data_IF_799313666242
#
_entry.id   IF_799313666242
#
_cell.length_a   1.000
_cell.length_b   1.000
_cell.length_c   1.000
_cell.angle_alpha   90.00
_cell.angle_beta   90.00
_cell.angle_gamma   90.00
#
_symmetry.space_group_name_H-M   'P 1'
#
loop_
_entity.id
_entity.type
_entity.pdbx_description
1 polymer ?
#
# COMPACT_ATOMS: atom_id res chain seq x y z
N UNK A 1 1.89 16.03 -16.28
CA UNK A 1 2.34 17.02 -14.93
C UNK A 1 1.04 17.86 -15.07
N UNK A 2 0.43 18.71 -15.59
CA UNK A 2 -0.70 19.53 -15.66
C UNK A 2 -2.09 18.82 -14.90
N UNK A 3 -2.07 16.88 -15.21
CA UNK A 3 -3.21 16.66 -14.89
C UNK A 3 -3.27 16.03 -13.17
N UNK A 4 -2.15 15.79 -13.06
CA UNK A 4 -1.91 15.51 -11.64
C UNK A 4 -2.03 16.84 -10.65
N UNK A 5 -0.99 18.07 -11.05
CA UNK A 5 -0.84 19.07 -10.33
C UNK A 5 -2.65 19.28 -10.25
N UNK A 6 -3.43 18.95 -11.53
CA UNK A 6 -4.95 19.25 -11.23
C UNK A 6 -5.59 18.51 -10.04
N UNK A 7 -5.23 17.40 -10.12
CA UNK A 7 -5.68 16.30 -8.92
C UNK A 7 -5.52 16.73 -7.72
N UNK A 8 -4.07 16.69 -7.38
CA UNK A 8 -3.55 17.29 -6.02
C UNK A 8 -4.62 18.50 -5.58
N UNK A 9 -5.58 19.11 -6.00
CA UNK A 9 -6.00 20.10 -5.54
C UNK A 9 -7.58 19.66 -5.61
N UNK A 10 -7.89 18.70 -5.54
CA UNK A 10 -9.20 18.14 -5.27
C UNK A 10 -9.43 17.17 -4.04
N UNK A 11 -9.45 17.55 -2.84
CA UNK A 11 -9.08 17.24 -1.30
C UNK A 11 -9.33 15.64 -1.31
N UNK A 12 -10.84 15.56 -1.86
CA UNK A 12 -11.05 14.15 -1.65
C UNK A 12 -11.61 13.21 -2.65
N UNK A 13 -11.32 13.76 -3.60
CA UNK A 13 -11.32 12.39 -4.81
C UNK A 13 -9.71 12.45 -5.23
N UNK A 14 -9.14 12.89 -4.98
CA UNK A 14 -7.37 13.15 -4.94
C UNK A 14 -7.24 11.18 -5.11
N UNK A 15 -6.96 10.95 -3.94
CA UNK A 15 -6.81 9.45 -3.84
C UNK A 15 -6.96 8.41 -4.99
N UNK A 16 -8.40 8.51 -5.81
CA UNK A 16 -8.72 7.56 -6.81
C UNK A 16 -8.69 8.52 -7.89
N UNK A 17 -8.61 9.61 -8.06
CA UNK A 17 -8.05 9.85 -9.41
C UNK A 17 -6.79 9.87 -10.10
N UNK A 18 -5.97 10.08 -8.59
CA UNK A 18 -4.28 9.59 -8.86
C UNK A 18 -3.89 8.18 -9.26
N UNK A 19 -4.60 7.63 -8.68
CA UNK A 19 -4.70 5.65 -8.33
C UNK A 19 -4.79 5.64 -10.34
N UNK A 20 -6.17 5.95 -11.05
CA UNK A 20 -6.55 6.31 -11.91
C UNK A 20 -5.49 6.34 -12.77
N UNK A 21 -5.14 7.62 -12.44
CA UNK A 21 -4.22 7.88 -13.74
C UNK A 21 -3.23 6.78 -14.07
N UNK A 22 -2.57 5.92 -13.18
CA UNK A 22 -1.50 5.13 -13.42
C UNK A 22 -1.73 4.03 -13.84
N UNK A 23 -3.39 4.24 -13.92
CA UNK A 23 -3.63 2.59 -14.58
C UNK A 23 -3.72 2.09 -16.00
N UNK A 24 -3.01 3.50 -16.43
CA UNK A 24 -2.97 3.31 -18.07
C UNK A 24 -1.45 3.08 -18.28
N UNK A 25 -1.88 1.99 -19.10
CA UNK A 25 -0.56 1.31 -19.70
C UNK A 25 0.75 2.49 -19.81
N UNK A 26 0.77 3.74 -20.28
CA UNK A 26 1.86 4.33 -20.43
C UNK A 26 2.48 5.36 -19.49
N UNK A 27 1.37 6.20 -18.80
CA UNK A 27 1.22 7.21 -17.64
C UNK A 27 2.10 5.70 -16.44
N UNK A 28 1.74 4.75 -16.27
CA UNK A 28 2.56 4.13 -15.47
C UNK A 28 3.99 3.97 -15.02
N UNK A 29 4.78 4.10 -16.51
CA UNK A 29 5.97 4.52 -16.05
C UNK A 29 6.69 5.51 -15.73
N UNK A 30 6.25 6.88 -15.90
CA UNK A 30 6.26 8.31 -14.94
C UNK A 30 6.37 7.81 -13.44
N UNK A 31 6.08 6.42 -13.21
CA UNK A 31 6.77 6.45 -11.46
C UNK A 31 8.05 5.51 -11.18
N UNK A 32 8.51 5.56 -12.16
CA UNK A 32 9.85 5.13 -12.58
C UNK A 32 10.92 6.78 -11.66
N UNK A 33 10.38 7.71 -11.70
CA UNK A 33 10.73 9.03 -11.12
C UNK A 33 10.41 8.70 -9.45
N UNK A 34 11.77 8.57 -8.86
CA UNK A 34 11.55 8.97 -7.41
C UNK A 34 10.67 9.86 -7.05
N UNK A 35 10.80 11.57 -7.27
CA UNK A 35 10.01 12.61 -6.96
C UNK A 35 8.78 12.15 -6.99
N UNK A 36 8.32 11.55 -8.26
CA UNK A 36 6.85 11.35 -8.79
C UNK A 36 6.34 10.06 -7.56
N UNK A 37 7.06 9.01 -7.22
CA UNK A 37 6.46 8.38 -5.63
C UNK A 37 6.42 8.73 -4.76
N UNK A 38 7.53 9.47 -4.23
CA UNK A 38 7.48 10.74 -3.39
C UNK A 38 6.28 11.28 -2.99
N UNK A 39 5.54 11.71 -4.11
CA UNK A 39 4.74 12.79 -4.27
C UNK A 39 3.27 12.00 -4.13
N UNK A 40 3.11 10.76 -4.60
CA UNK A 40 2.07 9.68 -4.80
C UNK A 40 1.98 9.02 -3.25
N UNK A 41 3.02 9.39 -2.84
CA UNK A 41 3.04 8.52 -1.32
C UNK A 41 2.73 9.27 -0.47
N UNK A 42 2.70 10.68 -0.61
CA UNK A 42 2.33 11.70 0.10
C UNK A 42 0.74 12.26 0.34
N UNK A 43 0.34 12.05 -1.19
CA UNK A 43 -1.02 12.39 -1.46
C UNK A 43 -2.20 10.74 -1.02
N UNK A 44 -1.14 9.85 -0.63
CA UNK A 44 -2.25 8.75 -0.27
C UNK A 44 -2.18 8.93 1.26
N UNK A 45 -0.29 8.39 1.60
CA UNK A 45 -0.52 8.23 3.26
C UNK A 45 -0.23 9.32 4.09
N UNK A 46 -0.32 11.11 3.36
CA UNK A 46 -0.07 11.83 4.72
C UNK A 46 -1.44 11.90 5.63
N UNK A 47 -1.88 11.99 6.56
CA UNK A 47 -2.86 12.52 7.51
C UNK A 47 -4.12 13.86 7.13
N UNK A 48 -2.89 14.55 6.21
CA UNK A 48 -4.11 15.86 6.06
C UNK A 48 -4.67 16.29 6.88
N UNK A 49 -5.62 17.18 6.79
CA UNK A 49 -6.08 18.20 7.80
C UNK A 49 -7.20 16.92 9.02
N UNK A 50 -6.54 17.09 10.33
CA UNK A 50 -6.85 16.37 10.86
C UNK A 50 -8.43 17.23 12.51
N UNK A 51 -9.27 16.15 12.24
CA UNK A 51 -10.45 16.67 13.17
C UNK A 51 -10.58 15.66 13.91
N UNK A 52 -11.70 15.89 15.38
CA UNK A 52 -11.74 14.64 16.23
C UNK A 52 -13.67 14.60 16.02
N UNK A 53 -13.77 13.33 16.25
CA UNK A 53 -15.14 12.65 16.33
C UNK A 53 -16.49 14.11 16.40
N UNK A 54 -16.30 14.73 16.12
CA UNK A 54 -17.45 16.26 16.50
C UNK A 54 -18.11 16.07 14.80
N UNK A 55 -19.47 16.18 14.68
CA UNK A 55 -20.47 16.49 13.86
C UNK A 55 -19.22 17.48 12.74
N UNK A 56 -19.64 17.46 11.08
CA UNK A 56 -18.83 17.58 10.25
C UNK A 56 -20.12 18.87 9.95
N UNK A 57 -19.86 20.30 10.02
CA UNK A 57 -20.85 21.31 9.64
C UNK A 57 -20.83 21.34 7.94
N UNK A 58 -21.32 20.87 7.20
CA UNK A 58 -22.00 20.94 5.70
C UNK A 58 -21.61 22.31 5.08
N UNK A 59 -20.91 22.73 3.63
CA UNK A 59 -20.60 24.07 3.81
C UNK A 59 -21.99 24.29 3.27
N UNK A 60 -22.47 25.71 3.26
CA UNK A 60 -23.55 26.46 3.05
C UNK A 60 -23.15 27.20 1.67
N UNK A 61 -21.43 26.96 1.18
CA UNK A 61 -21.78 28.13 0.10
C UNK A 61 -20.66 26.96 -0.89
N UNK A 62 -20.56 27.51 -2.06
CA UNK A 62 -20.02 27.54 -3.29
C UNK A 62 -19.44 28.71 -3.55
N UNK A 63 -18.01 28.89 -3.86
CA UNK A 63 -17.12 28.10 -3.36
C UNK A 63 -17.43 28.19 -1.64
N UNK A 64 -16.79 26.73 -0.96
CA UNK A 64 -16.49 26.98 0.38
C UNK A 64 -15.54 28.05 1.35
N UNK A 65 -16.08 28.62 1.92
CA UNK A 65 -15.42 29.46 2.94
C UNK A 65 -13.86 28.96 3.39
N UNK A 66 -14.30 27.76 4.08
CA UNK A 66 -13.02 26.70 4.52
C UNK A 66 -13.17 25.26 4.50
N UNK A 67 -11.76 24.66 4.35
CA UNK A 67 -11.68 23.35 4.18
C UNK A 67 -12.29 22.25 5.47
N UNK A 68 -12.48 23.00 6.39
CA UNK A 68 -12.13 22.43 7.88
C UNK A 68 -13.56 21.27 7.22
N UNK A 69 -14.45 21.14 6.62
CA UNK A 69 -15.35 20.01 6.74
C UNK A 69 -15.12 18.70 5.73
N UNK A 70 -13.32 19.12 5.64
CA UNK A 70 -12.35 18.08 4.47
C UNK A 70 -11.66 17.32 5.25
N UNK A 71 -11.76 17.50 6.66
CA UNK A 71 -10.62 17.23 7.76
C UNK A 71 -11.47 16.01 8.11
N UNK A 72 -10.61 14.52 8.39
CA UNK A 72 -10.48 13.17 8.98
C UNK A 72 -10.18 13.12 10.64
N UNK A 73 -10.87 12.08 10.83
CA UNK A 73 -10.28 11.90 12.04
C UNK A 73 -8.80 10.77 12.22
N UNK A 74 -8.06 9.98 10.83
CA UNK A 74 -7.20 8.92 10.48
C UNK A 74 -6.39 9.14 9.76
N UNK A 75 -6.96 10.05 8.92
CA UNK A 75 -6.55 10.44 7.56
C UNK A 75 -7.36 10.34 6.60
N UNK A 76 -6.88 10.71 5.26
CA UNK A 76 -7.46 10.59 4.00
C UNK A 76 -7.83 9.23 3.23
N UNK A 77 -6.78 8.28 2.84
CA UNK A 77 -6.81 6.68 2.72
C UNK A 77 -8.14 6.05 3.55
N UNK A 78 -7.86 5.90 4.47
CA UNK A 78 -8.71 5.23 6.01
C UNK A 78 -9.95 5.81 5.32
N UNK A 79 -10.39 6.77 4.90
CA UNK A 79 -11.82 8.10 4.60
C UNK A 79 -11.95 7.13 3.81
N UNK A 80 -11.45 7.52 2.62
CA UNK A 80 -11.72 6.69 0.83
C UNK A 80 -11.80 5.15 1.40
N UNK A 81 -11.23 4.92 1.85
CA UNK A 81 -11.24 2.81 2.49
C UNK A 81 -12.46 2.92 2.71
N UNK A 82 -13.14 3.50 3.54
CA UNK A 82 -14.46 3.42 4.16
C UNK A 82 -15.49 3.93 3.26
N UNK A 83 -15.44 5.27 2.72
CA UNK A 83 -16.66 5.34 2.03
C UNK A 83 -16.54 5.05 0.63
N UNK A 84 -15.75 4.87 -0.17
CA UNK A 84 -15.39 4.33 -1.74
C UNK A 84 -14.38 3.59 -1.77
N UNK A 85 -14.21 2.21 -1.24
CA UNK A 85 -12.85 1.31 -1.46
C UNK A 85 -12.89 0.78 -3.04
N UNK A 86 -14.00 1.08 -3.88
CA UNK A 86 -13.95 0.38 -4.99
C UNK A 86 -12.74 0.68 -5.85
N UNK A 87 -12.84 2.14 -6.22
CA UNK A 87 -12.50 2.64 -7.17
C UNK A 87 -10.52 2.72 -6.66
N UNK A 88 -10.73 2.64 -5.63
CA UNK A 88 -9.21 2.92 -5.19
C UNK A 88 -8.60 1.16 -5.15
N UNK A 89 -9.41 0.57 -4.43
CA UNK A 89 -8.77 -0.54 -4.45
C UNK A 89 -8.80 -1.80 -6.47
N UNK A 90 -9.69 -1.49 -7.06
CA UNK A 90 -9.56 -1.44 -8.41
C UNK A 90 -8.37 -1.12 -9.25
N UNK A 91 -8.12 0.42 -8.73
CA UNK A 91 -6.90 0.81 -9.70
C UNK A 91 -5.72 -0.02 -8.74
N UNK A 92 -5.49 -0.29 -7.85
CA UNK A 92 -4.26 -1.11 -7.21
C UNK A 92 -4.28 -2.41 -8.01
N UNK A 93 -5.32 -2.63 -8.01
CA UNK A 93 -5.82 -4.36 -8.93
C UNK A 93 -4.75 -4.18 -10.34
N UNK A 94 -5.50 -3.24 -11.10
CA UNK A 94 -5.54 -3.18 -12.22
C UNK A 94 -3.70 -2.78 -13.03
N UNK A 95 -3.55 -1.78 -11.63
CA UNK A 95 -1.85 -1.13 -11.63
C UNK A 95 -0.79 -2.88 -11.65
N UNK A 96 -1.17 -3.85 -10.26
CA UNK A 96 -0.62 -4.85 -10.33
C UNK A 96 -0.75 -5.90 -12.05
N UNK A 97 -1.70 -5.41 -11.74
CA UNK A 97 -1.90 -6.62 -13.96
C UNK A 97 -0.75 -5.88 -14.65
N UNK A 98 -1.00 -4.24 -14.60
CA UNK A 98 0.00 -3.76 -16.34
C UNK A 98 1.59 -3.89 -15.79
N UNK A 99 2.09 -4.21 -14.32
CA UNK A 99 3.29 -4.14 -14.13
C UNK A 99 3.63 -5.72 -14.33
N UNK A 100 2.64 -6.83 -14.27
CA UNK A 100 3.07 -7.88 -14.52
C UNK A 100 2.97 -8.83 -15.83
N UNK A 101 2.36 -7.77 -16.93
CA UNK A 101 2.21 -8.18 -18.29
C UNK A 101 3.71 -7.24 -18.93
N UNK A 102 4.47 -6.51 -18.25
CA UNK A 102 5.64 -6.25 -18.04
C UNK A 102 7.15 -6.56 -17.83
N UNK A 103 6.51 -7.88 -17.65
CA UNK A 103 7.77 -8.86 -17.02
C UNK A 103 8.06 -9.17 -18.13
N UNK A 104 9.68 -8.56 -17.98
CA UNK A 104 10.60 -9.09 -19.42
C UNK A 104 11.51 -10.54 -19.15
N UNK A 105 11.27 -11.06 -17.58
CA UNK A 105 11.35 -12.17 -17.32
C UNK A 105 13.58 -11.93 -16.55
N UNK A 106 13.26 -10.57 -16.31
CA UNK A 106 14.53 -10.44 -15.66
C UNK A 106 14.74 -9.09 -14.89
N UNK A 107 15.80 -9.04 -14.22
CA UNK A 107 15.20 -7.23 -13.42
C UNK A 107 16.58 -6.63 -14.20
N UNK A 108 16.23 -5.26 -13.92
CA UNK A 108 16.78 -4.49 -14.48
C UNK A 108 16.54 -3.14 -13.78
N UNK A 109 17.23 -2.31 -12.64
CA UNK A 109 17.26 -1.66 -12.22
C UNK A 109 16.06 -0.40 -12.23
N UNK A 110 16.23 -0.05 -13.52
CA UNK A 110 15.94 0.98 -14.50
C UNK A 110 14.55 0.58 -14.31
N UNK A 111 14.33 -0.07 -15.85
CA UNK A 111 12.71 -0.58 -15.87
C UNK A 111 11.45 -1.29 -14.98
N UNK A 112 12.71 -2.09 -13.65
CA UNK A 112 12.20 -2.85 -13.13
C UNK A 112 11.53 -1.64 -11.57
N UNK A 113 12.24 -0.83 -11.90
CA UNK A 113 11.52 -0.01 -10.75
C UNK A 113 10.36 0.20 -10.55
N UNK A 114 9.93 0.90 -11.73
CA UNK A 114 8.13 0.93 -11.42
C UNK A 114 7.14 -0.17 -10.80
N UNK A 115 7.78 -1.01 -11.43
CA UNK A 115 7.13 -2.92 -10.75
C UNK A 115 7.47 -2.80 -8.75
N UNK A 116 8.90 -2.69 -8.72
CA UNK A 116 8.92 -2.80 -7.34
C UNK A 116 8.31 -1.50 -6.58
N UNK A 117 7.88 -0.30 -6.92
CA UNK A 117 7.20 0.90 -6.41
C UNK A 117 5.84 0.10 -6.55
N UNK A 118 5.31 -0.60 -7.57
CA UNK A 118 3.56 -0.65 -7.50
C UNK A 118 3.75 -2.10 -6.37
N UNK A 119 4.71 -2.80 -5.90
CA UNK A 119 3.96 -3.69 -5.10
C UNK A 119 4.47 -2.93 -4.11
N UNK A 120 5.30 -2.03 -3.38
CA UNK A 120 5.46 -1.35 -2.48
C UNK A 120 4.00 -1.08 -2.07
N UNK A 121 3.53 -0.28 -2.81
CA UNK A 121 2.04 0.60 -3.08
C UNK A 121 1.15 -0.50 -2.34
N UNK A 122 0.87 -1.74 -3.30
CA UNK A 122 0.18 -2.62 -2.87
C UNK A 122 -0.18 -2.93 -1.20
N UNK A 123 1.75 -3.13 -1.77
CA UNK A 123 1.48 -4.30 0.25
C UNK A 123 1.23 -2.88 1.14
N UNK A 124 1.56 -1.60 0.84
CA UNK A 124 1.47 -0.52 2.05
C UNK A 124 -0.45 -0.28 2.01
N UNK A 125 -0.83 -0.51 0.75
CA UNK A 125 -2.29 0.00 0.83
C UNK A 125 -3.17 -1.36 1.55
N UNK A 126 -2.60 -2.79 1.46
CA UNK A 126 -3.18 -4.08 1.85
C UNK A 126 -2.93 -3.86 3.38
N UNK A 127 -2.08 -3.56 3.87
CA UNK A 127 -2.06 -2.70 5.69
C UNK A 127 -2.83 -1.89 6.32
N UNK A 128 -3.53 -0.74 5.20
CA UNK A 128 -4.50 -0.38 6.00
C UNK A 128 -5.74 -1.36 5.52
N UNK A 129 -5.77 -2.07 4.73
CA UNK A 129 -7.44 -2.64 4.71
C UNK A 129 -7.00 -3.55 5.96
N UNK A 130 -5.94 -4.68 6.28
CA UNK A 130 -5.93 -5.41 7.34
C UNK A 130 -6.60 -4.88 8.55
N UNK A 131 -5.67 -3.31 8.66
CA UNK A 131 -5.96 -2.72 10.02
C UNK A 131 -7.76 -2.38 9.80
N UNK A 132 -8.10 -1.59 8.74
CA UNK A 132 -9.88 -2.23 9.32
C UNK A 132 -11.05 -2.95 9.34
N UNK A 133 -10.15 -4.27 8.40
CA UNK A 133 -11.24 -5.38 8.98
C UNK A 133 -10.85 -6.00 10.16
N UNK A 134 -9.47 -5.89 10.98
CA UNK A 134 -9.23 -6.05 12.20
C UNK A 134 -10.02 -5.38 13.90
N UNK A 135 -10.33 -3.48 13.26
CA UNK A 135 -10.64 -2.85 13.86
C UNK A 135 -12.21 -3.37 14.04
N UNK A 136 -12.61 -3.92 12.59
CA UNK A 136 -14.23 -4.33 12.32
C UNK A 136 -14.32 -5.21 14.12
N UNK A 137 -13.29 -6.09 13.54
CA UNK A 137 -13.58 -7.35 14.48
C UNK A 137 -13.30 -7.53 16.05
N UNK A 138 -12.36 -6.30 15.99
CA UNK A 138 -12.06 -5.89 17.70
C UNK A 138 -13.85 -5.08 18.17
N UNK A 139 -14.11 -4.55 17.25
CA UNK A 139 -15.34 -3.56 17.91
C UNK A 139 -16.49 -4.95 17.80
N UNK A 140 -16.28 -5.56 17.07
CA UNK A 140 -17.53 -6.78 17.18
C UNK A 140 -17.09 -7.43 18.44
N UNK A 141 -16.07 -7.94 18.98
CA UNK A 141 -15.76 -8.20 20.36
C UNK A 141 -16.30 -7.76 21.87
N UNK A 142 -16.70 -6.25 21.61
CA UNK A 142 -16.92 -5.67 22.79
C UNK A 142 -16.12 -5.74 24.14
N UNK A 143 -15.31 -6.59 24.14
CA UNK A 143 -14.09 -6.62 25.04
C UNK A 143 -13.10 -5.58 24.95
N UNK A 144 -13.32 -4.78 23.81
CA UNK A 144 -11.74 -4.34 23.10
C UNK A 144 -11.66 -2.93 24.77
N UNK A 145 -12.44 -2.39 24.57
CA UNK A 145 -12.72 -0.94 24.77
C UNK A 145 -11.85 -0.38 26.18
N UNK A 146 -11.74 -1.70 27.41
CA UNK A 146 -10.72 -1.36 28.48
C UNK A 146 -10.38 -2.31 29.13
N UNK A 147 -9.18 -3.59 28.47
CA UNK A 147 -8.44 -4.66 28.94
C UNK A 147 -7.22 -4.24 29.11
N UNK A 148 -6.27 -4.78 29.68
CA UNK A 148 -5.04 -4.44 29.70
C UNK A 148 -4.17 -5.44 28.68
N UNK A 149 -5.14 -5.50 27.64
CA UNK A 149 -4.64 -6.02 26.24
C UNK A 149 -4.25 -5.10 25.73
N UNK A 150 -3.13 -4.93 24.37
CA UNK A 150 -2.40 -4.30 23.31
C UNK A 150 -3.90 -4.24 22.29
N UNK A 151 -4.66 -5.49 22.18
CA UNK A 151 -6.02 -4.93 21.30
C UNK A 151 -6.85 -4.11 21.55
N UNK A 152 -7.37 -2.88 20.97
CA UNK A 152 -8.08 -2.14 21.32
C UNK A 152 -8.49 -1.67 19.63
N UNK A 153 -10.33 -1.35 19.78
CA UNK A 153 -10.70 -0.27 18.16
C UNK A 153 -10.18 1.23 18.54
N UNK A 154 -10.22 1.61 17.15
CA UNK A 154 -9.86 2.88 16.68
C UNK A 154 -11.57 3.54 16.81
N UNK A 155 -11.87 4.62 17.99
CA UNK A 155 -13.05 5.69 16.98
C UNK A 155 -12.62 6.26 15.93
N UNK A 156 -13.89 6.15 15.19
CA UNK A 156 -14.14 6.91 14.38
C UNK A 156 -13.73 5.98 12.91
N UNK A 157 -13.31 4.85 12.71
CA UNK A 157 -13.27 3.42 11.86
C UNK A 157 -14.56 2.84 11.97
N UNK A 158 -15.69 3.02 11.95
CA UNK A 158 -16.81 2.11 12.14
C UNK A 158 -17.03 2.03 10.08
N UNK A 159 -17.01 1.02 10.46
CA UNK A 159 -17.08 0.17 9.15
C UNK A 159 -18.54 -0.50 8.88
N UNK A 160 -19.29 0.00 7.38
CA UNK A 160 -20.37 -0.59 7.53
C UNK A 160 -20.39 -2.35 7.31
N UNK A 161 -20.70 -2.91 7.01
CA UNK A 161 -21.19 -4.85 7.10
C UNK A 161 -20.83 -4.52 5.76
N UNK A 162 -21.49 -4.40 4.89
CA UNK A 162 -21.48 -4.10 3.31
C UNK A 162 -20.09 -3.79 2.73
N UNK A 163 -19.45 -2.81 3.33
CA UNK A 163 -17.80 -2.44 3.57
C UNK A 163 -17.22 -3.39 3.35
N UNK A 164 -17.19 -3.65 5.04
CA UNK A 164 -16.45 -4.54 5.36
C UNK A 164 -16.40 -5.87 4.69
N UNK A 165 -17.72 -6.56 3.81
CA UNK A 165 -17.39 -7.85 3.27
C UNK A 165 -16.58 -7.53 1.92
N UNK A 166 -16.94 -5.80 1.24
CA UNK A 166 -15.79 -5.30 0.14
C UNK A 166 -14.38 -5.60 0.13
N UNK A 167 -14.03 -5.01 1.50
CA UNK A 167 -12.62 -4.66 1.88
C UNK A 167 -12.11 -6.14 1.97
N UNK A 168 -12.85 -7.39 2.88
CA UNK A 168 -12.13 -8.61 2.57
C UNK A 168 -12.04 -9.30 1.47
N UNK A 169 -13.31 -9.15 0.66
CA UNK A 169 -12.66 -9.56 -0.77
C UNK A 169 -11.72 -9.29 -1.55
N UNK A 170 -11.72 -7.62 -1.72
CA UNK A 170 -10.48 -7.22 -2.07
C UNK A 170 -9.14 -7.31 -1.09
N UNK A 171 -9.31 -7.18 -0.22
CA UNK A 171 -7.82 -8.08 0.58
C UNK A 171 -7.10 -9.44 -0.20
N UNK A 172 -8.81 -10.42 0.00
CA UNK A 172 -8.10 -11.73 -0.56
C UNK A 172 -7.26 -12.07 -2.33
N UNK A 173 -8.30 -10.96 -2.92
CA UNK A 173 -8.15 -10.37 -4.84
C UNK A 173 -6.46 -10.21 -4.41
N UNK A 174 -6.46 -9.32 -3.82
CA UNK A 174 -4.83 -8.25 -3.78
C UNK A 174 -4.12 -9.55 -3.23
N UNK A 175 -4.19 -10.26 -2.04
CA UNK A 175 -2.85 -11.40 -1.42
C UNK A 175 -2.89 -12.62 -2.88
N UNK A 176 -3.60 -12.49 -3.07
CA UNK A 176 -3.50 -13.88 -4.33
C UNK A 176 -3.01 -13.51 -5.71
N UNK A 177 -2.63 -11.88 -5.70
CA UNK A 177 -1.81 -11.23 -6.89
C UNK A 177 -0.31 -11.39 -6.30
N UNK A 178 -0.44 -10.83 -4.65
CA UNK A 178 1.04 -10.52 -4.45
C UNK A 178 2.15 -12.22 -4.32
N UNK A 179 1.22 -12.82 -3.43
CA UNK A 179 1.53 -14.30 -2.98
C UNK A 179 1.77 -15.03 -3.88
N UNK A 180 0.91 -14.57 -5.34
CA UNK A 180 1.09 -16.12 -6.72
C UNK A 180 1.96 -15.17 -7.77
N UNK A 181 1.25 -14.63 -8.30
CA UNK A 181 2.32 -14.04 -10.06
C UNK A 181 3.16 -13.04 -9.75
N UNK A 182 3.04 -12.11 -8.26
CA UNK A 182 4.21 -11.63 -8.20
C UNK A 182 5.22 -11.92 -7.37
N UNK A 183 4.98 -12.83 -6.84
CA UNK A 183 6.04 -13.56 -5.94
C UNK A 183 6.67 -14.45 -6.76
N UNK A 184 6.14 -15.18 -7.82
CA UNK A 184 6.36 -16.42 -8.55
C UNK A 184 7.75 -15.28 -9.76
N UNK A 185 7.20 -14.21 -10.26
CA UNK A 185 7.71 -12.81 -11.05
C UNK A 185 9.68 -12.91 -10.43
N UNK A 186 9.16 -12.12 -9.01
CA UNK A 186 10.34 -11.85 -8.25
C UNK A 186 10.95 -13.32 -8.20
N UNK A 187 10.89 -14.16 -7.46
CA UNK A 187 11.67 -15.23 -7.35
C UNK A 187 12.38 -15.73 -8.91
N UNK A 188 12.01 -15.46 -9.54
CA UNK A 188 12.27 -15.80 -11.36
C UNK A 188 13.40 -14.73 -11.32
N UNK A 189 13.43 -13.33 -11.31
CA UNK A 189 14.35 -12.16 -11.39
C UNK A 189 15.60 -12.80 -10.62
N UNK A 190 15.01 -13.49 -9.21
CA UNK A 190 16.43 -13.32 -8.16
C UNK A 190 17.41 -14.14 -8.58
N UNK A 191 16.61 -15.72 -8.84
CA UNK A 191 17.30 -16.83 -9.57
C UNK A 191 18.19 -16.84 -10.87
N UNK A 192 17.15 -15.70 -11.82
CA UNK A 192 18.69 -15.21 -12.93
C UNK A 192 19.51 -14.36 -12.31
N UNK A 193 19.37 -13.19 -11.37
CA UNK A 193 20.04 -12.55 -10.99
C UNK A 193 21.54 -13.05 -9.72
N UNK A 194 21.10 -14.01 -9.28
CA UNK A 194 22.13 -15.07 -8.27
C UNK A 194 22.76 -15.85 -9.26
N UNK A 195 22.64 -16.02 -10.60
CA UNK A 195 23.27 -17.14 -11.61
C UNK A 195 24.45 -15.92 -12.15
N UNK A 196 24.02 -15.11 -12.43
CA UNK A 196 24.80 -13.98 -13.09
C UNK A 196 25.42 -13.07 -11.88
N UNK A 197 25.63 -13.32 -10.67
CA UNK A 197 26.50 -13.29 -9.43
C UNK A 197 26.23 -11.47 -9.62
N UNK A 198 25.07 -10.99 -9.63
CA UNK A 198 24.44 -9.27 -9.61
C UNK A 198 24.28 -9.56 -8.03
N UNK A 199 24.81 -9.29 -6.90
CA UNK A 199 24.38 -9.32 -5.49
C UNK A 199 23.71 -8.16 -4.97
N UNK A 200 23.71 -6.81 -5.76
CA UNK A 200 22.71 -5.62 -5.47
C UNK A 200 21.78 -6.09 -5.81
N UNK A 201 21.70 -6.71 -7.22
CA UNK A 201 19.98 -6.82 -7.35
C UNK A 201 19.58 -7.52 -6.74
N UNK A 202 20.45 -8.79 -6.54
CA UNK A 202 19.84 -10.27 -5.48
C UNK A 202 19.42 -9.73 -3.92
N UNK A 203 20.13 -8.57 -3.27
CA UNK A 203 19.46 -8.33 -1.92
C UNK A 203 18.33 -7.36 -2.56
N UNK A 204 18.19 -6.55 -3.44
CA UNK A 204 17.14 -5.75 -3.76
C UNK A 204 15.70 -6.41 -4.09
N UNK A 205 16.16 -7.91 -4.75
CA UNK A 205 14.94 -8.76 -4.84
C UNK A 205 14.42 -9.11 -3.64
N UNK A 206 15.51 -10.04 -2.55
CA UNK A 206 15.78 -10.43 -1.63
C UNK A 206 14.43 -9.70 -0.60
N UNK A 207 15.02 -8.50 -0.64
CA UNK A 207 14.22 -7.17 0.71
C UNK A 207 12.60 -7.21 -0.01
N UNK A 208 12.56 -7.44 -1.56
CA UNK A 208 10.93 -6.99 -1.55
C UNK A 208 10.32 -8.61 -1.55
N UNK A 209 10.77 -9.75 -1.86
CA UNK A 209 10.05 -10.79 -1.24
C UNK A 209 9.68 -10.90 0.09
N UNK A 210 10.72 -10.19 0.83
CA UNK A 210 10.03 -10.03 2.44
C UNK A 210 9.16 -9.29 2.81
N UNK A 211 9.49 -8.32 1.88
CA UNK A 211 8.18 -7.12 1.98
C UNK A 211 6.82 -7.65 1.60
N UNK A 212 7.34 -8.67 1.38
CA UNK A 212 5.43 -9.26 0.80
C UNK A 212 4.67 -10.15 2.29
N UNK A 213 5.66 -10.35 2.94
CA UNK A 213 5.31 -10.95 3.96
C UNK A 213 5.46 -10.20 4.96
N UNK A 214 4.76 -8.54 4.94
CA UNK A 214 4.94 -7.76 6.23
C UNK A 214 3.45 -8.10 6.62
N UNK A 215 2.97 -8.20 5.70
CA UNK A 215 1.47 -8.09 6.36
C UNK A 215 0.48 -9.24 7.22
N UNK A 216 1.07 -10.14 7.31
CA UNK A 216 1.03 -11.62 7.45
C UNK A 216 1.56 -11.64 9.06
N UNK A 217 0.30 -12.22 9.43
CA UNK A 217 0.01 -12.28 10.74
C UNK A 217 0.37 -13.78 11.48
N UNK A 218 1.01 -14.11 13.01
CA UNK A 218 1.70 -15.41 13.10
C UNK A 218 1.12 -16.02 12.70
N UNK A 219 -0.15 -16.55 12.72
CA UNK A 219 -0.90 -17.78 12.54
C UNK A 219 -1.02 -18.13 11.35
N UNK A 220 -0.31 -16.81 10.41
CA UNK A 220 -0.29 -17.30 8.80
C UNK A 220 1.12 -17.17 8.37
N UNK A 221 1.81 -17.39 9.01
CA UNK A 221 3.26 -17.97 8.80
C UNK A 221 3.66 -19.02 8.80
N UNK A 222 3.64 -19.61 7.47
CA UNK A 222 3.67 -20.71 6.73
C UNK A 222 4.96 -21.00 6.83
N UNK A 223 5.97 -22.11 6.03
CA UNK A 223 6.96 -22.34 6.13
C UNK A 223 7.61 -21.86 4.97
N UNK A 224 6.93 -21.52 3.53
CA UNK A 224 7.19 -20.63 2.47
C UNK A 224 7.70 -19.17 3.23
N UNK A 225 7.17 -18.39 3.72
CA UNK A 225 7.06 -16.78 4.36
C UNK A 225 8.21 -17.02 5.23
N UNK A 226 8.05 -18.22 6.14
CA UNK A 226 9.45 -17.84 7.49
C UNK A 226 10.82 -18.19 6.68
N UNK A 227 10.51 -19.11 5.47
CA UNK A 227 12.08 -19.17 4.08
C UNK A 227 12.22 -17.98 3.90
N UNK A 228 11.07 -17.39 2.94
CA UNK A 228 11.57 -16.60 2.72
C UNK A 228 12.31 -15.38 3.21
N UNK A 229 11.84 -14.71 4.29
CA UNK A 229 12.18 -13.89 5.91
C UNK A 229 13.77 -14.44 5.53
N UNK A 230 13.79 -15.85 6.62
CA UNK A 230 15.25 -16.02 7.12
C UNK A 230 15.84 -15.85 5.65
N UNK A 231 16.01 -16.06 4.93
CA UNK A 231 16.78 -16.45 3.52
C UNK A 231 17.07 -14.82 3.29
N UNK A 232 15.64 -13.78 2.77
CA UNK A 232 16.53 -12.32 2.86
C UNK A 232 17.14 -12.20 3.70
N UNK A 233 16.96 -12.19 5.09
CA UNK A 233 17.64 -11.93 6.50
C UNK A 233 18.94 -12.01 6.72
N UNK A 234 19.36 -13.40 5.69
CA UNK A 234 20.76 -13.87 5.83
C UNK A 234 21.72 -13.60 4.93
N UNK A 235 20.66 -13.59 3.92
CA UNK A 235 21.31 -12.69 2.71
C UNK A 235 21.74 -11.22 2.70
N UNK A 236 20.55 -10.26 2.80
CA UNK A 236 21.01 -8.98 3.29
C UNK A 236 22.11 -8.49 4.12
N UNK A 237 22.02 -9.78 5.23
CA UNK A 237 23.11 -9.36 6.35
C UNK A 237 24.43 -9.58 5.56
N UNK A 238 24.60 -10.88 4.69
CA UNK A 238 25.72 -10.77 4.01
C UNK A 238 26.45 -10.13 3.30
N UNK A 239 25.83 -9.69 2.79
CA UNK A 239 25.81 -8.45 1.16
C UNK A 239 25.34 -7.08 0.89
N UNK A 240 24.67 -6.72 2.03
CA UNK A 240 24.15 -5.68 2.11
C UNK A 240 24.85 -4.52 3.40
N UNK A 241 25.58 -3.59 2.43
CA UNK A 241 25.91 -2.66 3.69
C UNK A 241 24.97 -1.60 4.39
N UNK A 242 24.50 -1.91 5.65
CA UNK A 242 23.58 -0.92 5.89
C UNK A 242 24.30 0.53 6.30
N UNK A 243 24.47 1.77 5.54
CA UNK A 243 24.77 2.59 5.62
C UNK A 243 23.99 3.37 7.00
N UNK A 244 24.62 3.36 8.25
CA UNK A 244 23.75 3.51 9.58
C UNK A 244 24.04 5.09 9.64
N UNK A 245 24.64 6.04 8.64
CA UNK A 245 24.77 7.41 8.57
C UNK A 245 23.72 8.14 8.65
N UNK A 246 22.56 8.64 9.79
CA UNK A 246 21.67 9.76 9.77
C UNK A 246 22.48 10.72 9.10
N UNK A 247 23.04 11.07 7.88
CA UNK A 247 23.00 13.02 7.75
C UNK A 247 22.16 14.10 8.34
N UNK A 248 23.26 14.13 9.26
CA UNK A 248 23.44 15.33 10.39
C UNK A 248 22.72 17.01 9.96
#
# INVERSE_FOLDING_TARGET
AELVLQYLTAPYVRIPLLLQLFTDKIRIKALGVEALQEVLDAALFEPALWQGLADKELPTHIPARSRAHLATPCGLLFNELLKSPDATLSAIEVMLDNVLERDAGKYLPESCAVVLYVIRLAVRVEDFLLFLIRNDAWMARDEATCQNTWATYVRGLQVAADTAARLSEAQRRLRAQLHGPVADMLQNWLRRAQRQRRTDDACALHAHLAFLHRNLEEEELGEAAVRALLTAQCYLNLHHHFDTEVKS
#
